data_IF_285571258227
#
_entry.id   IF_285571258227
#
_cell.length_a   1.000
_cell.length_b   1.000
_cell.length_c   1.000
_cell.angle_alpha   90.00
_cell.angle_beta   90.00
_cell.angle_gamma   90.00
#
_symmetry.space_group_name_H-M   'P 1'
#
loop_
_entity.id
_entity.type
_entity.pdbx_description
1 polymer ?
#
# COMPACT_ATOMS: atom_id res chain seq x y z
N UNK A 1 2.71 16.07 -10.28
CA UNK A 1 2.37 15.41 -9.65
C UNK A 1 0.60 15.18 -10.17
N UNK A 2 0.33 13.74 -9.65
CA UNK A 2 -0.76 13.44 -9.93
C UNK A 2 -1.31 12.55 -9.21
N UNK A 3 -2.71 12.86 -9.11
CA UNK A 3 -3.98 12.11 -8.06
C UNK A 3 -4.84 11.42 -9.35
N UNK A 4 -4.65 10.54 -10.15
CA UNK A 4 -5.14 10.04 -11.15
C UNK A 4 -6.62 9.77 -10.92
N UNK A 5 -7.90 8.90 -11.38
CA UNK A 5 -8.99 8.11 -10.82
C UNK A 5 -8.41 6.97 -11.21
N UNK A 6 -8.40 6.42 -9.25
CA UNK A 6 -8.05 4.99 -9.16
C UNK A 6 -9.12 3.66 -9.44
N UNK A 7 -7.98 2.71 -10.10
CA UNK A 7 -8.52 1.65 -11.14
C UNK A 7 -9.66 2.03 -11.96
N UNK A 8 -9.43 3.08 -13.00
CA UNK A 8 -10.16 3.09 -14.02
C UNK A 8 -10.48 2.22 -14.90
N UNK A 9 -11.62 2.17 -15.24
CA UNK A 9 -11.62 1.06 -16.51
C UNK A 9 -12.35 1.60 -17.61
N UNK A 10 -12.92 0.81 -18.60
CA UNK A 10 -13.29 1.22 -19.94
C UNK A 10 -12.01 3.05 -20.49
N UNK A 11 -11.17 2.97 -19.92
CA UNK A 11 -9.75 4.02 -20.34
C UNK A 11 -10.15 4.19 -21.79
N UNK A 12 -10.89 3.72 -22.99
CA UNK A 12 -10.27 3.53 -24.41
C UNK A 12 -9.21 3.09 -24.50
N UNK A 13 -8.34 1.71 -23.93
CA UNK A 13 -7.53 1.29 -24.22
C UNK A 13 -7.03 0.40 -25.67
N UNK A 14 -8.45 0.16 -26.16
CA UNK A 14 -8.45 -0.12 -27.02
C UNK A 14 -7.96 0.59 -28.56
N UNK A 15 -8.40 1.79 -27.87
CA UNK A 15 -7.85 2.74 -29.28
C UNK A 15 -6.38 3.09 -29.00
N UNK A 16 -5.86 2.93 -27.94
CA UNK A 16 -4.44 3.02 -28.14
C UNK A 16 -3.30 1.86 -27.83
N UNK A 17 -3.50 1.12 -28.27
CA UNK A 17 -2.71 -0.17 -28.26
C UNK A 17 -1.72 -0.23 -28.80
N UNK A 18 -1.47 0.63 -29.82
CA UNK A 18 -0.19 1.17 -30.53
C UNK A 18 0.46 2.55 -30.31
N UNK A 19 0.13 3.10 -28.92
CA UNK A 19 0.56 4.26 -28.28
C UNK A 19 2.28 3.88 -28.51
N UNK A 20 2.58 5.13 -28.72
CA UNK A 20 4.47 5.37 -28.07
C UNK A 20 4.38 5.17 -26.72
N UNK A 21 3.81 5.48 -26.00
CA UNK A 21 3.94 5.33 -24.42
C UNK A 21 4.02 4.61 -23.94
N UNK A 22 3.45 3.11 -24.59
CA UNK A 22 3.73 2.23 -24.25
C UNK A 22 4.98 0.99 -23.65
N UNK A 23 5.86 1.79 -23.46
CA UNK A 23 7.18 1.45 -23.47
C UNK A 23 8.03 0.11 -22.62
N UNK A 24 6.79 -0.17 -21.63
CA UNK A 24 6.82 -1.30 -20.64
C UNK A 24 5.82 -2.07 -20.64
N UNK A 25 5.34 -1.85 -21.95
CA UNK A 25 3.78 -2.82 -21.53
C UNK A 25 2.94 -2.24 -22.19
N UNK A 26 1.31 -2.54 -23.05
CA UNK A 26 -0.02 -2.02 -22.94
C UNK A 26 -0.05 -2.69 -21.61
N UNK A 27 -1.05 -1.48 -21.12
CA UNK A 27 -1.90 -1.52 -20.02
C UNK A 27 -3.26 -1.98 -20.30
N UNK A 28 -3.73 -3.06 -19.02
CA UNK A 28 -4.92 -3.49 -19.35
C UNK A 28 -5.84 -2.84 -19.40
N UNK A 29 -6.79 -2.73 -20.57
CA UNK A 29 -8.60 -2.41 -20.19
C UNK A 29 -9.12 -1.82 -19.35
N UNK A 30 -9.16 -3.10 -18.26
CA UNK A 30 -9.68 -3.21 -17.17
C UNK A 30 -9.07 -1.75 -15.98
N UNK A 31 -7.91 -1.52 -16.53
CA UNK A 31 -6.95 -0.60 -15.21
C UNK A 31 -6.36 -0.09 -15.57
N UNK A 32 -6.23 1.48 -15.52
CA UNK A 32 -5.84 2.52 -16.33
C UNK A 32 -4.50 3.26 -15.23
N UNK A 33 -4.48 2.60 -14.24
CA UNK A 33 -3.42 2.83 -13.35
C UNK A 33 -1.75 2.82 -13.69
N UNK A 34 -1.89 2.21 -14.66
CA UNK A 34 -0.06 1.79 -15.48
C UNK A 34 -0.36 2.95 -16.53
N UNK A 35 -1.44 2.74 -17.12
CA UNK A 35 -1.10 3.69 -18.09
C UNK A 35 -1.19 5.67 -17.63
N UNK A 36 -1.99 6.06 -16.86
CA UNK A 36 -1.57 7.18 -16.05
C UNK A 36 0.22 6.85 -16.09
N UNK A 37 1.02 5.87 -15.19
CA UNK A 37 2.33 6.06 -14.99
C UNK A 37 3.19 5.82 -15.92
N UNK A 38 2.71 5.49 -17.02
CA UNK A 38 3.83 5.48 -18.17
C UNK A 38 3.32 6.56 -19.44
N UNK A 39 1.98 7.31 -19.14
CA UNK A 39 1.76 8.65 -19.57
C UNK A 39 2.97 9.74 -19.18
N UNK A 40 2.99 9.62 -17.53
CA UNK A 40 3.63 10.27 -16.79
C UNK A 40 5.31 10.10 -17.28
N UNK A 41 5.89 9.11 -17.78
CA UNK A 41 6.95 8.48 -17.84
C UNK A 41 7.43 8.97 -19.06
N UNK A 42 6.67 8.72 -20.11
CA UNK A 42 6.86 9.20 -21.21
C UNK A 42 7.33 11.10 -21.26
N UNK A 43 6.34 11.22 -20.89
CA UNK A 43 6.46 13.01 -20.61
C UNK A 43 7.64 13.47 -19.73
N UNK A 44 8.60 12.56 -19.50
CA UNK A 44 9.26 13.08 -18.02
C UNK A 44 10.50 13.59 -19.16
N UNK A 45 10.61 15.22 -18.22
CA UNK A 45 12.02 15.39 -18.74
C UNK A 45 13.31 14.46 -18.10
N UNK A 46 14.92 14.63 -18.71
CA UNK A 46 16.17 13.98 -18.25
C UNK A 46 16.09 13.92 -16.80
N UNK A 47 16.12 15.36 -16.38
CA UNK A 47 16.39 15.70 -14.61
C UNK A 47 14.58 15.81 -13.90
N UNK A 48 13.72 15.34 -14.46
CA UNK A 48 11.77 15.35 -14.03
C UNK A 48 12.08 14.26 -13.41
N UNK A 49 11.01 14.53 -11.67
CA UNK A 49 10.50 13.66 -11.29
C UNK A 49 8.89 13.72 -11.24
N UNK A 50 8.64 12.22 -10.35
CA UNK A 50 7.31 12.18 -10.99
C UNK A 50 6.68 11.77 -9.49
N UNK A 51 5.61 12.56 -8.34
CA UNK A 51 4.74 12.14 -7.62
C UNK A 51 3.38 11.41 -7.80
N UNK A 52 2.89 10.36 -7.93
CA UNK A 52 2.09 9.78 -8.48
C UNK A 52 1.59 9.08 -7.27
N UNK A 53 -0.29 9.56 -7.07
CA UNK A 53 -0.98 8.78 -6.12
C UNK A 53 -1.69 7.36 -6.72
N UNK A 54 -1.19 6.39 -6.39
CA UNK A 54 -2.08 5.37 -6.59
C UNK A 54 -2.66 4.18 -5.47
N UNK A 55 -3.81 3.39 -5.54
CA UNK A 55 -4.32 2.69 -5.28
C UNK A 55 -3.34 1.25 -4.82
N UNK A 56 -3.03 0.79 -3.19
CA UNK A 56 -2.68 0.02 -2.78
C UNK A 56 -1.71 -1.18 -4.07
N UNK A 57 -3.29 -1.65 -4.65
CA UNK A 57 -3.37 -3.15 -5.41
C UNK A 57 -2.15 -2.48 -6.71
N UNK A 58 -2.10 -1.44 -7.35
CA UNK A 58 -0.91 -1.04 -7.86
C UNK A 58 0.61 -1.88 -7.43
N UNK A 59 0.73 -1.73 -6.34
CA UNK A 59 1.86 -2.44 -5.64
C UNK A 59 1.98 -3.79 -6.21
N UNK A 60 1.20 -4.44 -5.69
CA UNK A 60 1.38 -6.35 -5.95
C UNK A 60 0.47 -6.71 -6.72
N UNK A 61 -0.37 -6.13 -7.89
CA UNK A 61 -1.32 -6.86 -8.76
C UNK A 61 -0.57 -7.22 -9.86
N UNK A 62 -0.89 -8.88 -10.42
CA UNK A 62 -0.45 -9.01 -11.63
C UNK A 62 -1.29 -9.55 -12.84
N UNK A 63 -2.48 -8.78 -12.38
CA UNK A 63 -4.01 -9.26 -13.55
C UNK A 63 -3.39 -8.27 -14.61
N UNK A 64 -3.51 -8.88 -15.83
CA UNK A 64 -3.62 -8.00 -17.44
C UNK A 64 -2.17 -7.37 -17.99
N UNK A 65 -1.19 -8.32 -17.18
CA UNK A 65 0.17 -7.78 -17.22
C UNK A 65 0.68 -6.49 -16.56
N UNK A 66 0.04 -6.48 -15.55
CA UNK A 66 0.14 -5.40 -14.35
C UNK A 66 1.71 -5.62 -14.24
N UNK A 67 1.97 -6.94 -13.41
CA UNK A 67 3.20 -7.03 -12.98
C UNK A 67 4.12 -6.88 -13.54
N UNK A 68 4.30 -7.45 -15.00
CA UNK A 68 5.15 -7.14 -16.45
C UNK A 68 5.38 -5.81 -16.44
N UNK A 69 4.45 -4.72 -16.58
CA UNK A 69 5.11 -3.65 -16.78
C UNK A 69 5.47 -2.91 -15.27
N UNK A 70 5.22 -3.41 -14.14
CA UNK A 70 5.85 -2.60 -13.16
C UNK A 70 7.41 -3.50 -12.79
N UNK A 71 7.67 -4.54 -13.46
CA UNK A 71 8.68 -5.11 -13.35
C UNK A 71 9.97 -4.34 -14.43
N UNK A 72 9.58 -3.93 -15.45
CA UNK A 72 10.17 -3.78 -15.90
C UNK A 72 10.74 -1.78 -15.73
N UNK A 73 9.59 -1.35 -15.36
CA UNK A 73 9.57 0.28 -14.61
C UNK A 73 10.72 0.17 -13.48
N UNK A 74 10.94 -0.87 -12.58
CA UNK A 74 11.92 -1.04 -11.54
C UNK A 74 13.10 -1.60 -12.32
N UNK A 75 13.27 -2.42 -13.52
CA UNK A 75 13.95 -2.59 -14.24
C UNK A 75 15.28 -1.77 -15.00
N UNK A 76 13.90 -0.48 -15.43
CA UNK A 76 14.89 0.31 -15.58
C UNK A 76 15.28 1.54 -14.95
N UNK A 77 15.18 1.42 -13.63
CA UNK A 77 15.99 2.18 -12.23
C UNK A 77 14.92 3.39 -12.42
N UNK A 78 13.72 3.32 -12.83
CA UNK A 78 12.72 4.31 -12.52
C UNK A 78 12.23 4.75 -11.03
N UNK A 79 12.09 3.56 -10.52
CA UNK A 79 11.46 4.09 -8.92
C UNK A 79 12.70 4.50 -7.83
N UNK A 80 12.45 5.79 -7.77
CA UNK A 80 13.00 6.26 -6.36
C UNK A 80 12.53 5.88 -5.05
N UNK A 81 11.16 5.52 -5.17
CA UNK A 81 10.34 5.71 -3.53
C UNK A 81 9.33 5.32 -3.24
N UNK A 82 8.94 4.43 -2.79
CA UNK A 82 7.40 3.70 -2.48
C UNK A 82 6.99 4.22 -1.12
N UNK A 83 6.09 4.78 -1.10
CA UNK A 83 5.62 5.13 0.15
C UNK A 83 4.13 4.23 0.58
N UNK A 84 3.71 3.07 1.38
CA UNK A 84 2.51 3.27 1.64
C UNK A 84 1.85 4.39 2.91
N UNK A 85 0.60 4.46 2.43
CA UNK A 85 -0.19 5.35 3.38
C UNK A 85 -1.11 4.76 4.00
N UNK A 86 -1.78 5.49 5.20
CA UNK A 86 -2.95 5.44 5.97
C UNK A 86 -4.03 4.95 4.58
N UNK A 87 -5.41 4.60 5.45
CA UNK A 87 -6.91 4.35 5.02
C UNK A 87 -7.29 5.57 5.12
N UNK A 88 -8.61 5.80 4.56
CA UNK A 88 -9.46 6.94 5.40
C UNK A 88 -8.91 8.17 4.97
N UNK A 89 -7.39 8.38 4.21
CA UNK A 89 -6.81 10.06 3.89
C UNK A 89 -7.83 10.79 3.13
N UNK A 90 -9.32 10.35 2.52
CA UNK A 90 -9.69 10.45 1.11
C UNK A 90 -11.26 11.01 1.69
N UNK A 91 -12.18 11.54 1.66
CA UNK A 91 -13.24 12.30 1.70
C UNK A 91 -14.56 11.33 1.19
N UNK A 92 -14.35 10.71 0.23
CA UNK A 92 -14.62 9.63 -0.90
C UNK A 92 -15.00 8.13 -0.79
N UNK A 93 -13.23 8.10 -0.53
CA UNK A 93 -12.86 6.21 -0.12
C UNK A 93 -12.26 6.67 0.98
N UNK A 94 -12.25 5.05 1.59
CA UNK A 94 -11.23 4.84 2.61
C UNK A 94 -10.15 3.77 2.32
N UNK A 95 -10.04 3.54 0.59
CA UNK A 95 -8.90 2.47 0.36
C UNK A 95 -7.53 3.61 0.58
N UNK A 96 -6.47 2.55 0.91
CA UNK A 96 -5.31 2.84 1.13
C UNK A 96 -4.95 2.87 0.09
N UNK A 97 -3.81 3.90 -0.08
CA UNK A 97 -3.30 4.83 -1.46
C UNK A 97 -1.65 4.40 -0.79
N UNK A 98 -0.73 4.64 -2.10
CA UNK A 98 0.35 4.26 -2.20
C UNK A 98 1.24 5.47 -3.21
N UNK A 99 2.25 6.34 -2.53
CA UNK A 99 3.05 7.59 -3.71
C UNK A 99 4.15 7.13 -3.94
N UNK A 100 3.76 7.12 -5.40
CA UNK A 100 5.55 6.72 -6.42
C UNK A 100 5.74 7.40 -6.68
N UNK A 101 7.61 7.74 -6.08
CA UNK A 101 8.36 8.52 -7.25
C UNK A 101 9.11 7.90 -7.77
N UNK A 102 8.96 9.01 -8.98
CA UNK A 102 9.93 8.19 -10.50
C UNK A 102 10.36 9.40 -10.92
N UNK A 103 11.97 8.92 -11.27
CA UNK A 103 12.64 9.93 -11.47
C UNK A 103 13.89 9.27 -12.75
N UNK A 104 14.22 10.07 -13.72
CA UNK A 104 14.72 9.58 -14.61
C UNK A 104 16.49 9.82 -14.26
N UNK A 105 16.78 10.56 -12.77
CA UNK A 105 18.09 11.15 -12.39
C UNK A 105 18.03 11.11 -10.86
N UNK A 106 18.02 9.45 -10.24
CA UNK A 106 18.13 9.01 -9.51
C UNK A 106 19.33 9.68 -8.60
N UNK A 107 19.26 10.17 -7.51
CA UNK A 107 20.16 10.16 -6.39
C UNK A 107 21.47 8.77 -6.42
N UNK A 108 19.99 7.92 -5.72
CA UNK A 108 20.65 6.89 -5.18
C UNK A 108 20.53 5.67 -6.17
N UNK A 109 21.27 5.59 -7.15
CA UNK A 109 20.80 4.53 -8.24
C UNK A 109 20.88 2.64 -8.12
N UNK A 110 19.99 1.95 -8.14
CA UNK A 110 19.58 0.73 -8.20
C UNK A 110 19.22 0.59 -6.84
N UNK A 111 19.11 1.38 -5.93
CA UNK A 111 18.56 1.36 -5.07
C UNK A 111 16.74 2.37 -4.99
N UNK A 112 16.16 2.09 -4.49
CA UNK A 112 14.43 2.04 -4.21
C UNK A 112 14.30 2.00 -2.36
N UNK A 113 13.50 3.33 -1.98
CA UNK A 113 13.41 3.30 -0.86
C UNK A 113 12.10 3.07 -0.84
N UNK A 114 11.61 2.51 0.90
CA UNK A 114 9.99 1.74 1.22
C UNK A 114 9.83 2.52 2.13
N UNK A 115 8.85 2.98 2.42
CA UNK A 115 8.20 3.81 3.52
C UNK A 115 6.98 3.01 3.86
N UNK A 116 6.90 2.92 4.67
CA UNK A 116 5.37 1.88 5.62
C UNK A 116 4.62 3.21 6.72
N UNK A 117 3.88 4.15 5.93
CA UNK A 117 3.41 5.34 6.71
C UNK A 117 1.89 4.71 6.79
N UNK A 118 1.74 3.53 7.28
CA UNK A 118 0.02 3.07 7.04
C UNK A 118 -0.54 3.35 8.48
N UNK A 119 0.48 3.51 9.63
CA UNK A 119 0.01 4.04 11.30
C UNK A 119 0.02 5.19 10.93
N UNK A 120 0.55 6.08 10.29
CA UNK A 120 0.69 7.13 10.77
C UNK A 120 -0.26 7.84 10.08
N UNK A 121 -0.56 9.40 11.19
CA UNK A 121 -1.80 10.53 11.13
C UNK A 121 -2.85 10.01 12.13
N UNK A 122 -3.86 10.78 12.44
CA UNK A 122 -5.03 11.07 13.05
C UNK A 122 -5.78 11.09 12.81
N UNK A 123 -7.46 9.92 13.49
CA UNK A 123 -8.30 10.32 12.84
C UNK A 123 -9.19 11.55 13.54
N UNK A 124 -9.25 12.48 12.42
CA UNK A 124 -9.82 13.60 13.31
C UNK A 124 -11.38 13.57 12.24
N UNK A 125 -12.29 12.96 12.14
CA UNK A 125 -13.65 12.11 12.26
C UNK A 125 -13.58 10.58 12.45
N UNK A 126 -14.93 9.98 12.54
CA UNK A 126 -15.08 8.88 12.29
C UNK A 126 -14.70 8.15 10.99
N UNK A 127 -14.60 8.96 9.86
CA UNK A 127 -14.26 8.24 8.89
C UNK A 127 -13.10 8.99 8.13
N UNK A 128 -12.60 10.08 8.63
CA UNK A 128 -11.25 10.49 8.25
C UNK A 128 -10.46 10.87 8.88
N UNK A 129 -8.89 10.34 8.12
CA UNK A 129 -7.70 10.22 8.47
C UNK A 129 -6.79 11.30 8.19
N UNK A 130 -5.99 12.22 8.81
CA UNK A 130 -5.17 13.53 8.41
C UNK A 130 -3.75 13.19 8.77
N UNK A 131 -2.90 13.05 8.05
CA UNK A 131 -1.30 13.08 8.49
C UNK A 131 -0.93 14.37 8.78
N UNK A 132 -0.64 14.66 10.04
CA UNK A 132 -0.20 16.02 10.95
C UNK A 132 1.05 16.28 10.19
N UNK A 133 1.78 18.10 10.14
CA UNK A 133 2.80 18.11 10.23
C UNK A 133 4.11 17.53 10.21
N UNK A 134 3.93 16.71 12.10
CA UNK A 134 5.48 15.85 11.98
C UNK A 134 4.69 14.77 11.16
N UNK A 135 3.89 13.93 10.67
CA UNK A 135 4.09 12.93 9.82
C UNK A 135 4.30 13.20 8.88
N UNK A 136 3.91 14.08 7.93
CA UNK A 136 4.73 14.54 6.87
C UNK A 136 5.95 14.91 6.84
N UNK A 137 6.52 15.79 8.26
CA UNK A 137 8.14 15.87 8.11
C UNK A 137 8.90 14.98 8.25
N UNK A 138 8.32 13.90 8.90
CA UNK A 138 9.14 12.58 9.07
C UNK A 138 9.51 11.98 7.58
N UNK A 139 8.23 11.50 7.09
CA UNK A 139 8.43 10.99 5.59
C UNK A 139 9.27 12.16 4.81
N UNK A 140 9.35 13.06 5.21
CA UNK A 140 10.34 13.89 4.12
C UNK A 140 12.08 14.38 4.05
N UNK A 141 11.58 14.14 5.69
CA UNK A 141 13.42 13.81 6.17
C UNK A 141 13.85 12.38 6.20
N UNK A 142 13.04 11.64 5.79
CA UNK A 142 13.29 9.85 5.36
C UNK A 142 13.77 10.17 4.20
N UNK A 143 12.75 10.63 3.42
CA UNK A 143 13.19 10.64 1.74
C UNK A 143 14.73 11.88 1.19
N UNK A 144 14.56 12.82 2.17
CA UNK A 144 16.04 13.53 1.85
C UNK A 144 17.21 12.81 2.42
N UNK A 145 17.03 12.29 3.62
CA UNK A 145 17.95 11.57 4.03
C UNK A 145 18.71 10.14 3.23
N UNK A 146 17.36 9.82 2.53
CA UNK A 146 17.61 8.83 1.66
C UNK A 146 18.55 9.14 0.34
N UNK A 147 18.32 10.05 0.05
CA UNK A 147 18.46 10.68 -1.17
C UNK A 147 20.10 11.17 -1.17
N UNK A 148 20.72 11.67 0.13
CA UNK A 148 21.91 12.19 0.24
C UNK A 148 22.94 11.10 0.80
N UNK A 149 22.14 9.74 1.05
CA UNK A 149 22.93 8.62 1.32
C UNK A 149 23.48 8.02 2.81
N UNK A 150 22.56 9.07 3.31
CA UNK A 150 22.27 8.84 5.03
C UNK A 150 21.58 8.04 5.64
N UNK A 151 20.83 7.74 5.11
CA UNK A 151 19.55 7.15 5.73
C UNK A 151 20.03 5.95 6.40
N UNK A 152 19.90 5.41 7.37
CA UNK A 152 19.49 4.13 8.17
C UNK A 152 17.90 3.21 7.99
N UNK A 153 17.83 2.47 7.88
CA UNK A 153 17.01 1.31 7.55
C UNK A 153 16.32 1.42 9.32
N UNK A 154 14.95 1.83 9.43
CA UNK A 154 14.25 1.66 10.71
C UNK A 154 13.04 0.43 10.10
N UNK A 155 13.17 -0.81 11.31
CA UNK A 155 12.68 -1.99 11.35
C UNK A 155 11.08 -1.07 11.60
N UNK A 156 10.50 -1.61 10.47
CA UNK A 156 8.42 -1.57 10.80
C UNK A 156 8.17 -0.08 10.22
N UNK A 157 9.16 0.55 10.11
CA UNK A 157 8.89 2.20 9.05
C UNK A 157 9.79 2.13 7.83
N UNK A 158 10.66 2.11 7.50
CA UNK A 158 11.37 2.57 6.29
C UNK A 158 12.93 1.74 5.89
N UNK A 159 12.71 1.09 5.01
CA UNK A 159 13.76 0.74 4.54
C UNK A 159 14.20 0.99 2.71
N UNK A 160 15.92 0.97 2.65
CA UNK A 160 15.83 1.19 0.93
C UNK A 160 16.66 -0.69 0.82
N UNK A 161 16.03 -1.00 -0.64
CA UNK A 161 16.58 -2.00 -1.03
C UNK A 161 17.28 -1.70 -2.45
N UNK A 162 18.10 -2.65 -2.87
CA UNK A 162 18.33 -3.03 -4.43
C UNK A 162 17.55 -3.96 -4.98
N UNK A 163 17.70 -3.33 -6.20
CA UNK A 163 16.85 -3.83 -7.02
C UNK A 163 16.97 -5.68 -7.72
N UNK A 164 18.15 -5.79 -6.99
CA UNK A 164 17.89 -7.74 -6.46
C UNK A 164 17.10 -8.07 -5.29
N UNK A 165 17.07 -7.17 -4.18
CA UNK A 165 16.24 -7.80 -3.16
C UNK A 165 14.68 -8.11 -3.79
N UNK A 166 14.46 -6.88 -4.89
CA UNK A 166 13.35 -6.33 -4.98
C UNK A 166 12.80 -7.52 -6.26
N UNK A 167 13.74 -7.73 -7.24
CA UNK A 167 13.56 -9.29 -7.77
C UNK A 167 13.27 -10.13 -7.00
N UNK A 168 13.95 -10.56 -5.92
CA UNK A 168 13.51 -11.87 -5.08
C UNK A 168 11.86 -11.50 -4.24
N UNK A 169 11.55 -10.36 -4.33
CA UNK A 169 10.56 -10.71 -3.91
C UNK A 169 8.81 -10.72 -4.97
N UNK A 170 9.76 -10.84 -6.25
CA UNK A 170 8.65 -10.94 -7.35
C UNK A 170 7.93 -9.07 -8.24
N UNK A 171 9.01 -8.77 -7.93
CA UNK A 171 8.78 -7.30 -7.90
C UNK A 171 7.33 -6.45 -7.63
N UNK A 172 7.47 -7.13 -6.19
CA UNK A 172 6.32 -6.58 -5.29
C UNK A 172 6.93 -5.58 -4.70
N UNK A 173 5.80 -4.52 -4.69
CA UNK A 173 6.55 -3.11 -4.01
C UNK A 173 6.03 -2.52 -2.79
N UNK A 174 5.19 -3.58 -2.05
CA UNK A 174 4.13 -3.21 -0.64
C UNK A 174 5.44 -2.99 0.45
N UNK A 175 5.90 -2.10 0.76
CA UNK A 175 6.68 -1.14 1.42
C UNK A 175 7.11 -2.24 2.79
N UNK A 176 5.70 -2.84 3.47
CA UNK A 176 5.39 -4.37 4.55
C UNK A 176 6.36 -5.24 4.77
N UNK A 177 6.45 -5.91 3.19
CA UNK A 177 7.90 -6.59 3.03
C UNK A 177 9.22 -6.47 3.20
N UNK A 178 9.49 -4.94 3.07
CA UNK A 178 10.81 -4.58 2.88
C UNK A 178 11.29 -4.12 4.34
N UNK A 179 10.59 -3.40 5.21
CA UNK A 179 10.87 -2.43 6.75
C UNK A 179 10.82 -3.70 7.48
N UNK A 180 10.57 -5.01 7.02
CA UNK A 180 10.63 -5.60 9.02
C UNK A 180 9.48 -5.31 9.68
N UNK A 181 9.56 -5.85 11.01
CA UNK A 181 9.00 -6.19 11.84
C UNK A 181 8.90 -5.19 13.14
N UNK A 182 8.78 -3.88 13.24
CA UNK A 182 9.01 -2.86 14.41
C UNK A 182 9.26 -4.06 15.63
N UNK A 183 10.51 -3.88 16.70
CA UNK A 183 10.53 -4.38 18.05
C UNK A 183 9.37 -4.11 18.65
N UNK A 184 8.32 -5.21 18.75
CA UNK A 184 7.55 -4.60 20.29
C UNK A 184 8.04 -4.89 21.17
N UNK A 185 7.51 -3.74 22.36
CA UNK A 185 8.11 -3.69 23.63
C UNK A 185 7.16 -5.40 24.05
N UNK A 186 8.34 -6.43 24.46
CA UNK A 186 7.89 -7.28 24.96
C UNK A 186 6.84 -6.65 26.36
N UNK A 187 5.85 -7.04 26.20
CA UNK A 187 5.01 -6.93 27.59
C UNK A 187 5.17 -7.15 28.79
N UNK A 188 6.25 -8.62 28.79
CA UNK A 188 6.56 -8.89 30.08
C UNK A 188 5.27 -10.16 30.15
N UNK A 189 4.68 -10.32 29.65
CA UNK A 189 3.34 -11.54 30.20
C UNK A 189 3.79 -12.62 29.16
N UNK A 190 4.18 -14.05 30.26
CA UNK A 190 4.50 -15.11 29.31
C UNK A 190 4.01 -15.65 28.40
N UNK A 191 4.07 -16.23 27.39
CA UNK A 191 3.29 -16.33 25.94
C UNK A 191 2.01 -18.00 26.57
N UNK A 192 2.66 -18.32 27.47
CA UNK A 192 1.83 -19.25 28.19
C UNK A 192 0.53 -18.77 29.21
N UNK A 193 0.80 -17.62 29.81
CA UNK A 193 -0.42 -17.16 30.61
C UNK A 193 -0.83 -16.15 29.59
N UNK A 194 -0.34 -15.62 28.43
CA UNK A 194 -1.28 -14.85 27.46
C UNK A 194 -2.19 -15.82 26.60
N UNK A 195 -1.29 -16.57 26.42
CA UNK A 195 -2.70 -17.78 25.75
C UNK A 195 -3.32 -18.43 26.64
N UNK A 196 -3.31 -19.17 28.09
CA UNK A 196 -4.24 -19.34 28.44
C UNK A 196 -5.44 -18.17 28.90
N UNK A 197 -5.09 -16.98 29.34
CA UNK A 197 -6.00 -15.92 29.41
C UNK A 197 -7.16 -15.91 27.85
N UNK A 198 -6.12 -15.43 27.01
CA UNK A 198 -6.91 -15.53 25.62
C UNK A 198 -7.81 -16.43 25.09
N UNK A 199 -7.33 -17.68 25.09
CA UNK A 199 -8.22 -19.30 25.04
C UNK A 199 -9.46 -18.59 26.01
N UNK A 200 -9.69 -18.73 27.58
CA UNK A 200 -10.40 -18.20 28.42
C UNK A 200 -11.42 -17.34 27.78
N UNK A 201 -11.39 -15.86 27.41
CA UNK A 201 -11.51 -14.99 26.72
C UNK A 201 -12.34 -15.73 25.67
N UNK A 202 -12.14 -15.78 24.62
CA UNK A 202 -12.63 -16.04 23.52
C UNK A 202 -13.97 -18.12 23.94
N UNK A 203 -13.77 -18.45 24.99
CA UNK A 203 -14.63 -19.75 25.30
C UNK A 203 -15.79 -18.72 26.07
N UNK A 204 -15.34 -17.37 26.80
CA UNK A 204 -16.34 -16.55 27.06
C UNK A 204 -17.25 -16.39 26.10
N UNK A 205 -16.69 -15.37 25.31
CA UNK A 205 -16.96 -15.09 23.86
C UNK A 205 -18.02 -16.11 23.56
N UNK A 206 -17.56 -17.39 23.13
CA UNK A 206 -18.21 -18.58 22.27
C UNK A 206 -19.39 -18.44 23.01
N UNK A 207 -18.97 -18.76 24.45
CA UNK A 207 -20.57 -19.42 25.32
C UNK A 207 -21.92 -18.37 25.01
N UNK A 208 -21.44 -16.89 24.81
CA UNK A 208 -22.07 -15.56 25.07
C UNK A 208 -23.19 -15.60 23.14
N UNK A 209 -22.44 -15.65 22.53
CA UNK A 209 -22.30 -15.93 20.94
C UNK A 209 -23.77 -17.23 20.94
N UNK A 210 -23.68 -18.07 21.98
CA UNK A 210 -24.76 -19.13 21.62
C UNK A 210 -25.64 -18.88 22.47
N UNK A 211 -25.77 -18.30 23.43
CA UNK A 211 -26.99 -17.27 23.82
C UNK A 211 -27.66 -16.30 23.32
N UNK A 212 -26.94 -15.41 22.55
CA UNK A 212 -27.79 -14.63 21.48
C UNK A 212 -28.09 -15.71 20.66
N UNK A 213 -27.51 -16.38 19.88
CA UNK A 213 -27.97 -16.81 18.84
C UNK A 213 -29.25 -17.70 19.33
N UNK A 214 -29.90 -18.35 20.69
CA UNK A 214 -30.74 -19.08 20.59
C UNK A 214 -31.81 -17.63 21.45
N UNK A 215 -31.70 -17.11 21.95
CA UNK A 215 -32.34 -15.77 22.46
C UNK A 215 -32.58 -15.27 20.98
N UNK A 216 -32.20 -15.06 19.57
CA UNK A 216 -32.62 -14.81 18.33
C UNK A 216 -33.45 -15.79 18.02
N UNK A 217 -33.29 -17.39 17.93
CA UNK A 217 -34.10 -18.33 17.57
C UNK A 217 -35.39 -18.24 18.41
N UNK A 218 -35.07 -17.77 19.54
CA UNK A 218 -36.76 -17.57 20.69
C UNK A 218 -37.74 -16.76 19.88
N UNK A 219 -36.85 -15.36 19.76
CA UNK A 219 -38.07 -14.39 19.42
C UNK A 219 -38.22 -14.09 18.14
N UNK A 220 -37.79 -14.88 17.41
CA UNK A 220 -38.09 -14.94 16.09
C UNK A 220 -39.23 -15.85 15.76
N UNK A 221 -38.58 -16.80 16.16
CA UNK A 221 -39.93 -18.24 16.71
C UNK A 221 -41.31 -17.67 17.11
N UNK A 222 -41.09 -16.60 18.26
CA UNK A 222 -42.43 -15.97 18.95
C UNK A 222 -43.34 -15.26 18.26
N UNK A 223 -42.39 -14.37 16.75
CA UNK A 223 -43.16 -14.22 15.62
C UNK A 223 -43.64 -15.09 14.46
N UNK A 224 -43.33 -15.88 14.38
CA UNK A 224 -43.66 -16.99 13.17
C UNK A 224 -42.43 -17.13 12.05
N UNK A 225 -41.35 -16.52 12.86
CA UNK A 225 -39.95 -17.17 11.79
C UNK A 225 -39.13 -17.70 12.27
N UNK A 226 -39.50 -18.85 11.65
CA UNK A 226 -37.81 -20.03 12.22
C UNK A 226 -36.69 -19.71 11.54
N UNK A 227 -35.53 -19.54 11.98
CA UNK A 227 -34.12 -20.05 11.44
C UNK A 227 -33.17 -21.15 11.66
N UNK A 228 -32.72 -21.79 10.69
CA UNK A 228 -32.45 -23.58 10.96
C UNK A 228 -30.77 -23.21 11.52
#
# INVERSE_FOLDING_TARGET
MANPPFNLSDWGADKLEKDARWKFGIPPAGNANFAWMQHMIHHLSPVGRIGLVLANGALSSQTGGEGTIRQKIVEADLVEGIIALPSQLFYSTGIPVSLWFLSRNKQQLGKVLFIDARNMGTMVTRAVRELMEPDIRKIADTFEAFRNGTLEDEAGYCAVKTLQDIKAQDFILTPGRYVGIAEQEDDGEPFAEKMQRLTSELSGLFKESHRLEDEIKKQLGSIGFGIE
#
